data_IF_484180183170
#
_entry.id   IF_484180183170
#
_cell.length_a   1.000
_cell.length_b   1.000
_cell.length_c   1.000
_cell.angle_alpha   90.00
_cell.angle_beta   90.00
_cell.angle_gamma   90.00
#
_symmetry.space_group_name_H-M   'P 1'
#
loop_
_entity.id
_entity.type
_entity.pdbx_description
1 polymer ?
#
# COMPACT_ATOMS: atom_id res chain seq x y z
N UNK A 1 37.29 42.14 6.67
CA UNK A 1 36.70 40.80 5.66
C UNK A 1 36.09 39.64 6.34
N UNK A 2 34.80 39.79 6.92
CA UNK A 2 34.65 38.63 7.57
C UNK A 2 33.46 38.69 7.88
N UNK A 3 31.89 39.05 6.67
CA UNK A 3 31.40 38.74 6.85
C UNK A 3 29.95 38.17 5.88
N UNK A 4 30.83 37.77 4.56
CA UNK A 4 30.38 36.62 3.89
C UNK A 4 30.05 35.36 3.90
N UNK A 5 30.86 34.74 4.44
CA UNK A 5 30.65 33.35 4.63
C UNK A 5 29.53 33.04 5.94
N UNK A 6 29.57 33.76 6.97
CA UNK A 6 28.49 32.56 7.17
C UNK A 6 27.16 33.33 6.58
N UNK A 7 26.56 33.81 6.17
CA UNK A 7 25.08 34.31 5.11
C UNK A 7 25.03 33.23 4.35
N UNK A 8 25.82 32.30 3.59
CA UNK A 8 26.03 31.35 2.92
C UNK A 8 25.42 29.99 3.53
N UNK A 9 25.98 29.91 4.57
CA UNK A 9 26.01 28.37 5.44
C UNK A 9 24.66 28.76 6.21
N UNK A 10 24.03 29.93 6.86
CA UNK A 10 22.27 29.96 6.85
C UNK A 10 21.50 29.28 5.98
N UNK A 11 21.72 29.69 4.64
CA UNK A 11 20.92 29.57 3.64
C UNK A 11 20.10 27.98 3.06
N UNK A 12 22.09 27.08 3.28
CA UNK A 12 22.30 25.91 3.00
C UNK A 12 21.66 25.40 3.99
N UNK A 13 21.59 25.47 5.29
CA UNK A 13 20.64 24.77 6.65
C UNK A 13 19.19 24.58 6.67
N UNK A 14 18.85 26.25 5.49
CA UNK A 14 17.31 26.28 5.28
C UNK A 14 16.99 25.45 4.52
N UNK A 15 17.58 25.07 3.67
CA UNK A 15 17.13 24.43 2.19
C UNK A 15 17.33 22.93 2.76
N UNK A 16 17.94 22.36 3.22
CA UNK A 16 18.17 20.96 4.19
C UNK A 16 17.10 20.74 4.67
N UNK A 17 16.82 21.56 5.76
CA UNK A 17 15.77 21.27 6.74
C UNK A 17 14.17 21.18 5.99
N UNK A 18 13.90 21.88 4.75
CA UNK A 18 12.82 22.48 3.81
C UNK A 18 12.70 21.06 3.16
N UNK A 19 13.70 19.95 2.30
CA UNK A 19 13.60 18.99 1.90
C UNK A 19 13.40 18.32 2.85
N UNK A 20 13.93 17.76 4.30
CA UNK A 20 13.19 17.07 4.95
C UNK A 20 11.95 16.92 5.33
N UNK A 21 11.34 18.12 5.14
CA UNK A 21 9.99 18.54 5.50
C UNK A 21 8.85 17.82 4.02
N UNK A 22 9.51 18.03 3.21
CA UNK A 22 8.87 17.35 1.95
C UNK A 22 8.82 15.90 1.61
N UNK A 23 10.00 15.16 2.65
CA UNK A 23 10.30 13.58 2.07
C UNK A 23 9.48 13.31 3.14
N UNK A 24 9.29 13.50 4.37
CA UNK A 24 8.03 13.49 5.39
C UNK A 24 6.74 13.48 5.06
N UNK A 25 6.82 14.84 4.24
CA UNK A 25 5.45 14.76 3.17
C UNK A 25 4.83 13.73 2.54
N UNK A 26 5.51 13.38 1.80
CA UNK A 26 5.34 12.39 0.65
C UNK A 26 5.06 11.33 1.18
N UNK A 27 6.38 10.55 2.36
CA UNK A 27 5.92 9.66 3.06
C UNK A 27 4.67 9.71 3.76
N UNK A 28 3.86 10.64 4.06
CA UNK A 28 2.75 10.34 5.15
C UNK A 28 1.48 10.72 4.39
N UNK A 29 2.10 10.54 2.50
CA UNK A 29 0.79 9.87 1.78
C UNK A 29 -0.11 8.65 2.05
N UNK A 30 -0.62 8.47 3.46
CA UNK A 30 -1.67 6.88 3.33
C UNK A 30 -0.81 5.74 2.87
N UNK A 31 0.07 5.64 3.54
CA UNK A 31 -0.04 3.61 3.86
C UNK A 31 -1.31 3.54 5.07
N UNK A 32 -2.19 3.34 4.65
CA UNK A 32 -2.91 2.67 5.80
C UNK A 32 -2.13 1.39 6.67
N UNK A 33 -1.58 1.04 8.03
CA UNK A 33 -1.32 -0.08 8.64
C UNK A 33 -0.99 -1.02 7.71
N UNK A 34 0.35 -1.54 6.67
CA UNK A 34 0.61 -2.89 5.80
C UNK A 34 -0.63 -4.02 5.99
N UNK A 35 -1.83 -3.86 6.11
CA UNK A 35 -2.62 -4.34 6.14
C UNK A 35 -3.37 -5.36 4.55
N UNK A 36 -3.15 -6.40 4.31
CA UNK A 36 -3.83 -7.00 2.69
C UNK A 36 -4.80 -6.62 2.66
N UNK A 37 -5.36 -5.94 1.06
CA UNK A 37 -6.71 -5.96 0.99
C UNK A 37 -7.79 -6.63 1.51
N UNK A 38 -9.07 -5.84 1.93
CA UNK A 38 -9.99 -6.83 2.44
C UNK A 38 -10.80 -7.18 0.75
N UNK A 39 -10.84 -8.20 0.13
CA UNK A 39 -11.54 -8.60 -0.61
C UNK A 39 -12.47 -9.97 -0.71
N UNK A 40 -13.55 -9.79 -1.54
CA UNK A 40 -14.90 -10.72 -0.81
C UNK A 40 -15.13 -11.90 -2.56
N UNK A 41 -16.07 -12.56 -3.03
CA UNK A 41 -16.36 -13.00 -3.73
C UNK A 41 -17.60 -11.59 -4.62
N UNK A 42 -17.89 -11.97 -5.98
CA UNK A 42 -18.56 -11.48 -7.06
C UNK A 42 -19.01 -12.08 -7.74
N UNK A 43 -20.29 -12.07 -8.19
CA UNK A 43 -20.67 -13.33 -9.20
C UNK A 43 -20.15 -13.16 -10.50
N UNK A 44 -19.91 -12.18 -10.96
CA UNK A 44 -19.40 -11.49 -12.04
C UNK A 44 -17.50 -11.69 -12.24
N UNK A 45 -17.00 -11.58 -11.17
CA UNK A 45 -15.71 -12.41 -10.83
C UNK A 45 -15.23 -13.77 -10.81
N UNK A 46 -14.26 -13.85 -11.91
CA UNK A 46 -14.10 -15.45 -12.04
C UNK A 46 -12.75 -15.19 -10.81
N UNK A 47 -12.01 -14.50 -10.03
CA UNK A 47 -10.99 -14.41 -9.36
C UNK A 47 -11.98 -13.60 -7.96
N UNK A 48 -10.89 -13.09 -7.07
CA UNK A 48 -11.47 -12.46 -6.20
C UNK A 48 -11.20 -10.99 -6.45
N UNK A 49 -12.91 -10.19 -5.70
CA UNK A 49 -13.56 -9.58 -6.19
C UNK A 49 -12.54 -8.23 -4.96
N UNK A 50 -11.41 -7.67 -5.28
CA UNK A 50 -11.01 -6.62 -3.80
C UNK A 50 -11.46 -5.15 -4.46
N UNK A 51 -12.47 -4.33 -2.99
CA UNK A 51 -12.92 -3.36 -3.54
C UNK A 51 -11.85 -2.45 -3.56
N UNK A 52 -11.62 -0.92 -4.04
CA UNK A 52 -11.25 0.26 -3.52
C UNK A 52 -12.15 1.39 -3.26
N UNK A 53 -11.81 1.46 -2.13
CA UNK A 53 -12.67 2.10 -0.80
C UNK A 53 -14.02 1.76 -0.88
N UNK A 54 -14.76 2.55 -0.42
CA UNK A 54 -16.09 2.13 0.51
C UNK A 54 -16.92 2.71 -1.40
N UNK A 55 -16.62 3.30 -2.18
CA UNK A 55 -17.11 3.15 -3.43
C UNK A 55 -17.49 2.27 -4.35
N UNK A 56 -17.83 1.21 -4.23
CA UNK A 56 -18.39 0.37 -5.16
C UNK A 56 -17.18 -0.28 -6.05
N UNK A 57 -16.13 0.63 -6.64
CA UNK A 57 -15.22 0.07 -7.76
C UNK A 57 -14.55 -0.47 -7.08
N UNK A 58 -13.69 -1.48 -7.78
CA UNK A 58 -12.61 -2.27 -7.62
C UNK A 58 -12.34 -3.26 -8.51
N UNK A 59 -11.33 -4.45 -8.38
CA UNK A 59 -11.25 -5.33 -9.67
C UNK A 59 -10.87 -6.30 -9.09
N UNK A 60 -11.13 -7.29 -9.92
CA UNK A 60 -11.17 -8.89 -10.04
C UNK A 60 -9.53 -9.55 -10.27
N UNK A 61 -8.85 -9.92 -8.97
CA UNK A 61 -7.50 -10.01 -9.14
C UNK A 61 -7.33 -11.74 -8.90
N UNK A 62 -6.53 -12.37 -9.73
CA UNK A 62 -6.05 -13.36 -9.62
C UNK A 62 -4.52 -13.72 -8.86
N UNK A 63 -4.38 -14.00 -7.96
CA UNK A 63 -3.21 -13.71 -7.17
C UNK A 63 -2.11 -15.31 -7.31
N UNK A 64 -1.46 -15.78 -8.29
CA UNK A 64 -0.68 -17.12 -8.36
C UNK A 64 -0.29 -17.37 -6.90
N UNK A 65 -0.11 -18.29 -6.32
CA UNK A 65 0.49 -18.98 -5.26
C UNK A 65 0.65 -20.51 -5.30
N UNK A 66 1.54 -20.24 -4.37
CA UNK A 66 2.28 -22.00 -4.52
C UNK A 66 1.83 -22.46 -2.70
N UNK A 67 1.32 -21.30 -2.07
CA UNK A 67 1.48 -22.01 -0.63
C UNK A 67 -0.22 -20.79 0.07
N UNK A 68 -0.36 -21.21 1.23
CA UNK A 68 -1.88 -20.62 1.97
C UNK A 68 -1.30 -19.23 2.54
N UNK A 69 0.08 -19.60 3.08
CA UNK A 69 0.82 -18.26 3.48
C UNK A 69 0.67 -17.47 2.87
N UNK A 70 1.21 -17.65 1.76
CA UNK A 70 1.78 -16.31 0.60
C UNK A 70 0.50 -15.58 0.74
N UNK A 71 -0.89 -16.44 0.35
CA UNK A 71 -2.36 -15.67 0.27
C UNK A 71 -2.31 -14.88 1.44
N UNK A 72 -2.38 -15.26 2.72
CA UNK A 72 -2.68 -14.90 3.90
C UNK A 72 -2.20 -13.30 4.10
N UNK A 73 -0.78 -13.15 3.61
CA UNK A 73 0.17 -11.82 3.43
C UNK A 73 -0.17 -11.17 2.54
N UNK A 74 -1.22 -11.33 1.50
CA UNK A 74 -1.23 -10.31 0.15
C UNK A 74 -3.00 -10.19 -0.06
N UNK A 75 -3.78 -10.92 0.84
CA UNK A 75 -5.18 -10.74 0.66
C UNK A 75 -5.81 -10.67 1.92
N UNK A 76 -6.92 -10.06 2.40
CA UNK A 76 -7.77 -10.63 3.48
C UNK A 76 -9.08 -11.30 2.80
N UNK A 77 -9.97 -12.09 3.66
CA UNK A 77 -11.42 -12.72 2.84
C UNK A 77 -12.64 -12.10 3.59
N UNK A 78 -13.15 -11.32 3.11
CA UNK A 78 -14.52 -10.23 3.59
C UNK A 78 -15.77 -11.61 4.10
N UNK A 79 -16.08 -11.58 4.95
CA UNK A 79 -17.25 -12.59 5.89
C UNK A 79 -17.51 -13.99 5.51
N UNK A 80 -15.54 -14.25 5.01
CA UNK A 80 -15.42 -15.97 3.81
C UNK A 80 -14.42 -16.77 4.61
N UNK A 81 -14.45 -17.59 4.87
CA UNK A 81 -13.06 -18.24 5.62
C UNK A 81 -12.18 -18.28 4.63
N UNK A 82 -11.00 -18.05 5.08
CA UNK A 82 -9.39 -18.03 4.20
C UNK A 82 -8.94 -16.82 4.52
N UNK A 83 -7.53 -16.65 3.50
CA UNK A 83 -7.51 -16.31 2.16
C UNK A 83 -6.98 -18.40 2.17
N UNK A 84 -6.81 -19.10 1.18
CA UNK A 84 -6.48 -20.33 0.51
C UNK A 84 -5.47 -20.27 -1.10
N UNK A 85 -4.77 -20.99 -1.19
CA UNK A 85 -4.34 -21.34 -1.94
C UNK A 85 -4.76 -22.56 -2.70
N UNK A 86 -5.69 -22.36 -3.92
CA UNK A 86 -6.64 -23.34 -4.32
C UNK A 86 -6.04 -23.38 -5.89
N UNK A 87 -5.57 -24.78 -6.33
CA UNK A 87 -5.10 -24.66 -7.78
C UNK A 87 -3.71 -24.15 -8.49
N UNK A 88 -3.41 -23.33 -7.48
CA UNK A 88 -2.57 -22.25 -7.82
C UNK A 88 -2.76 -20.88 -7.85
N UNK A 89 -3.90 -20.02 -7.26
CA UNK A 89 -4.42 -19.09 -6.90
C UNK A 89 -5.07 -18.66 -5.86
N UNK A 90 -5.10 -17.22 -5.26
CA UNK A 90 -5.36 -17.37 -4.00
C UNK A 90 -6.71 -17.24 -4.29
N UNK A 91 -7.49 -17.31 -2.99
CA UNK A 91 -9.13 -17.64 -3.37
C UNK A 91 -9.87 -17.61 -1.60
N UNK A 92 -11.21 -16.81 -1.57
CA UNK A 92 -11.89 -16.80 -0.67
C UNK A 92 -13.20 -17.67 -1.31
#
# INVERSE_FOLDING_TARGET
MASRATSVLLLSFTLSCALMLLVANVSNAESPLNLPPLCGSKSDCEFIWCPHGKGGKGECIGWPCDTTEYCMKVVRCDATPGPYCMEGICTC
#
